data_IF_682300753959
#
_entry.id   IF_682300753959
#
_cell.length_a   1.000
_cell.length_b   1.000
_cell.length_c   1.000
_cell.angle_alpha   90.00
_cell.angle_beta   90.00
_cell.angle_gamma   90.00
#
_symmetry.space_group_name_H-M   'P 1'
#
loop_
_entity.id
_entity.type
_entity.pdbx_description
1 polymer ?
#
# COMPACT_ATOMS: atom_id res chain seq x y z
N UNK A 1 12.33 -61.04 -3.82
CA UNK A 1 13.30 -59.47 -3.96
C UNK A 1 13.09 -58.78 -5.13
N UNK A 2 11.78 -57.91 -5.41
CA UNK A 2 11.28 -56.96 -7.25
C UNK A 2 10.62 -56.67 -6.24
N UNK A 3 10.47 -55.92 -5.14
CA UNK A 3 9.08 -54.56 -4.69
C UNK A 3 9.73 -53.26 -4.68
N UNK A 4 11.23 -53.44 -4.82
CA UNK A 4 11.43 -52.15 -3.61
C UNK A 4 12.51 -50.73 -4.76
N UNK A 5 11.71 -51.02 -6.07
CA UNK A 5 11.82 -50.62 -7.56
C UNK A 5 11.32 -49.13 -7.97
N UNK A 6 9.62 -49.74 -8.15
CA UNK A 6 8.56 -48.67 -8.41
C UNK A 6 8.33 -47.86 -7.75
N UNK A 7 8.59 -47.21 -6.03
CA UNK A 7 8.57 -46.13 -5.40
C UNK A 7 8.78 -44.93 -5.81
N UNK A 8 10.17 -45.57 -6.03
CA UNK A 8 11.38 -44.04 -6.78
C UNK A 8 11.16 -43.45 -7.82
N UNK A 9 10.31 -43.93 -8.95
CA UNK A 9 9.85 -43.55 -10.18
C UNK A 9 9.11 -42.43 -10.22
N UNK A 10 7.93 -42.50 -9.24
CA UNK A 10 6.77 -42.02 -9.12
C UNK A 10 7.17 -40.68 -8.04
N UNK A 11 7.71 -40.49 -7.47
CA UNK A 11 8.19 -38.57 -6.48
C UNK A 11 9.02 -37.77 -7.52
N UNK A 12 9.36 -38.29 -8.57
CA UNK A 12 9.87 -37.12 -9.72
C UNK A 12 9.50 -36.46 -10.31
N UNK A 13 8.29 -36.87 -10.83
CA UNK A 13 6.97 -36.72 -11.74
C UNK A 13 6.15 -35.78 -10.92
N UNK A 14 6.10 -35.81 -9.83
CA UNK A 14 5.39 -34.54 -9.00
C UNK A 14 5.65 -33.50 -8.73
N UNK A 15 6.99 -33.43 -8.92
CA UNK A 15 7.40 -32.13 -8.24
C UNK A 15 7.61 -30.71 -9.58
N UNK A 16 7.40 -31.55 -10.79
CA UNK A 16 7.71 -30.53 -11.96
C UNK A 16 5.98 -29.34 -12.36
N UNK A 17 5.10 -29.74 -11.66
CA UNK A 17 3.49 -29.09 -11.80
C UNK A 17 3.63 -27.93 -11.35
N UNK A 18 4.45 -27.40 -10.22
CA UNK A 18 4.03 -26.76 -9.08
C UNK A 18 4.79 -25.21 -9.51
N UNK A 19 5.87 -25.61 -10.41
CA UNK A 19 6.65 -24.07 -10.95
C UNK A 19 5.76 -23.03 -11.95
N UNK A 20 4.64 -23.44 -12.44
CA UNK A 20 3.98 -22.73 -12.81
C UNK A 20 3.04 -21.93 -13.15
N UNK A 21 2.84 -21.94 -11.16
CA UNK A 21 2.03 -20.83 -10.54
C UNK A 21 2.40 -20.33 -10.15
N UNK A 22 3.52 -19.09 -10.01
CA UNK A 22 4.28 -18.53 -9.44
C UNK A 22 4.59 -17.36 -9.95
N UNK A 23 4.59 -17.06 -11.53
CA UNK A 23 4.67 -15.69 -12.25
C UNK A 23 3.41 -15.33 -11.64
N UNK A 24 4.05 -14.30 -10.53
CA UNK A 24 3.10 -13.09 -10.19
C UNK A 24 3.27 -11.86 -11.99
N UNK A 25 2.17 -11.96 -12.86
CA UNK A 25 2.15 -11.04 -13.55
C UNK A 25 2.87 -9.48 -13.34
N UNK A 26 3.71 -8.67 -13.13
CA UNK A 26 3.53 -7.57 -12.62
C UNK A 26 2.48 -6.78 -13.14
N UNK A 27 1.65 -6.70 -12.50
CA UNK A 27 0.66 -6.06 -13.23
C UNK A 27 1.07 -4.40 -12.99
N UNK A 28 1.26 -3.70 -14.65
CA UNK A 28 1.34 -2.37 -14.14
C UNK A 28 0.78 -1.46 -13.92
N UNK A 29 1.29 -0.28 -12.70
CA UNK A 29 0.81 0.36 -11.93
C UNK A 29 -0.07 1.25 -12.34
N UNK A 30 -1.45 1.19 -12.07
CA UNK A 30 -2.66 1.81 -12.45
C UNK A 30 -2.02 3.30 -12.52
N UNK A 31 -1.84 3.73 -13.79
CA UNK A 31 -2.15 4.86 -14.07
C UNK A 31 -3.25 6.10 -14.13
N UNK A 32 -3.28 6.89 -12.70
CA UNK A 32 -4.86 7.68 -12.72
C UNK A 32 -4.77 8.51 -13.58
N UNK A 33 -5.88 9.10 -14.17
CA UNK A 33 -6.23 10.55 -14.44
C UNK A 33 -5.97 11.38 -13.69
N UNK A 34 -5.70 12.75 -14.18
CA UNK A 34 -5.29 13.60 -13.10
C UNK A 34 -6.69 14.28 -12.56
N UNK A 35 -7.83 14.00 -12.92
CA UNK A 35 -9.11 14.23 -12.60
C UNK A 35 -8.98 13.71 -11.43
N UNK A 36 -9.05 12.14 -11.71
CA UNK A 36 -9.12 11.22 -10.10
C UNK A 36 -8.03 11.47 -8.97
N UNK A 37 -7.04 11.85 -9.69
CA UNK A 37 -5.80 12.25 -8.64
C UNK A 37 -6.49 13.77 -7.80
N UNK A 38 -7.00 14.62 -8.79
CA UNK A 38 -6.98 16.32 -8.21
C UNK A 38 -8.91 15.37 -7.04
N UNK A 39 -9.26 15.27 -7.58
CA UNK A 39 -10.76 14.38 -6.74
C UNK A 39 -10.26 13.46 -5.22
N UNK A 40 -9.29 12.88 -5.54
CA UNK A 40 -8.93 12.14 -4.76
C UNK A 40 -7.97 12.95 -3.23
N UNK A 41 -7.28 13.53 -3.60
CA UNK A 41 -6.16 14.78 -3.11
C UNK A 41 -7.28 15.40 -2.22
N UNK A 42 -8.25 15.99 -2.88
CA UNK A 42 -9.01 17.04 -2.65
C UNK A 42 -9.73 16.24 -1.54
N UNK A 43 -10.79 15.61 -1.48
CA UNK A 43 -11.29 14.50 -0.51
C UNK A 43 -10.31 13.86 0.50
N UNK A 44 -9.19 13.78 0.27
CA UNK A 44 -8.00 13.29 1.53
C UNK A 44 -7.84 14.34 2.56
N UNK A 45 -7.49 15.27 1.69
CA UNK A 45 -7.14 16.47 2.17
C UNK A 45 -8.38 17.44 3.02
N UNK A 46 -9.10 17.36 2.39
CA UNK A 46 -10.52 17.97 3.01
C UNK A 46 -11.11 17.22 4.37
N UNK A 47 -10.72 16.09 4.15
CA UNK A 47 -11.47 14.74 5.62
C UNK A 47 -10.21 15.01 6.98
N UNK A 48 -9.18 15.99 6.88
CA UNK A 48 -8.00 16.03 8.00
C UNK A 48 -8.32 17.26 8.80
N UNK A 49 -8.84 17.37 9.95
CA UNK A 49 -8.72 19.02 10.31
C UNK A 49 -7.34 19.66 10.86
N UNK A 50 -6.80 20.10 9.47
CA UNK A 50 -5.74 20.64 10.08
C UNK A 50 -5.68 22.00 10.92
N UNK A 51 -4.21 21.59 11.78
CA UNK A 51 -4.34 22.52 12.93
C UNK A 51 -3.30 23.73 12.26
N UNK A 52 -3.62 25.17 12.44
CA UNK A 52 -3.13 26.19 11.81
C UNK A 52 -1.73 26.61 12.95
N UNK A 53 -1.86 26.12 14.61
CA UNK A 53 -1.11 26.35 15.35
C UNK A 53 -0.35 25.73 16.16
N UNK A 54 1.14 24.96 16.15
CA UNK A 54 1.37 24.18 16.68
C UNK A 54 1.01 23.83 18.22
N UNK A 55 1.35 24.48 18.90
CA UNK A 55 0.55 24.32 20.01
C UNK A 55 -0.94 23.55 20.68
N UNK A 56 -1.80 23.93 19.75
CA UNK A 56 -2.93 23.32 19.44
C UNK A 56 -3.08 21.67 19.16
N UNK A 57 -2.23 21.89 18.15
CA UNK A 57 -2.17 20.19 17.71
C UNK A 57 -1.20 19.50 18.77
N UNK A 58 0.05 20.33 19.39
CA UNK A 58 0.79 19.35 20.81
C UNK A 58 -0.54 19.04 21.63
N UNK A 59 -1.37 20.05 22.36
CA UNK A 59 -2.45 19.94 22.90
C UNK A 59 -3.36 18.67 22.81
N UNK A 60 -3.61 18.78 21.59
CA UNK A 60 -4.91 17.26 21.01
C UNK A 60 -4.42 16.25 21.03
N UNK A 61 -2.92 15.99 20.52
CA UNK A 61 -1.53 15.02 20.46
C UNK A 61 -2.22 14.30 21.52
N UNK A 62 -1.34 15.16 22.56
CA UNK A 62 -1.83 14.60 23.87
C UNK A 62 -2.64 14.08 24.59
N UNK A 63 -4.01 14.56 24.10
CA UNK A 63 -5.25 14.26 24.38
C UNK A 63 -5.70 12.94 23.95
N UNK A 64 -4.97 12.72 23.20
CA UNK A 64 -5.44 11.67 22.01
C UNK A 64 -4.41 10.60 21.90
N UNK A 65 -3.33 10.86 22.35
CA UNK A 65 -2.35 9.92 23.07
C UNK A 65 -1.86 9.50 21.04
N UNK A 66 -1.48 10.45 20.48
CA UNK A 66 -1.12 10.08 18.75
C UNK A 66 -0.41 11.05 18.49
N UNK A 67 0.80 10.99 17.30
CA UNK A 67 1.58 11.38 16.94
C UNK A 67 1.30 12.83 16.47
N UNK A 68 1.89 14.12 16.32
CA UNK A 68 2.18 15.09 15.29
C UNK A 68 2.81 15.44 14.35
N UNK A 69 1.80 15.04 13.28
CA UNK A 69 2.94 15.39 12.14
C UNK A 69 2.64 17.03 11.33
N UNK A 70 3.70 17.79 11.81
CA UNK A 70 3.41 19.42 11.34
C UNK A 70 4.03 19.63 9.68
N UNK A 71 3.79 20.12 8.87
CA UNK A 71 4.28 20.16 7.51
C UNK A 71 4.42 21.59 7.35
N UNK A 72 5.11 22.33 7.28
CA UNK A 72 5.41 23.95 6.33
C UNK A 72 5.32 23.57 4.95
N UNK A 73 4.55 24.61 4.28
CA UNK A 73 4.31 24.17 2.76
C UNK A 73 3.69 25.47 2.40
N UNK A 74 4.06 25.79 1.04
CA UNK A 74 4.10 26.39 0.65
C UNK A 74 3.10 26.39 -0.93
N UNK A 75 1.70 27.11 -1.05
CA UNK A 75 0.92 26.58 -1.58
C UNK A 75 -0.15 25.81 -0.67
N UNK A 76 -1.62 25.77 -1.87
CA UNK A 76 -2.87 24.63 -1.28
C UNK A 76 -2.58 23.43 -1.13
N UNK A 77 -2.44 22.71 0.30
CA UNK A 77 -2.62 20.98 0.36
C UNK A 77 -3.31 20.55 -0.54
N UNK A 78 -4.93 20.81 -1.03
CA UNK A 78 -5.20 20.27 -1.84
C UNK A 78 -5.40 20.20 -3.26
N UNK A 79 -4.29 21.16 -3.67
CA UNK A 79 -3.65 21.13 -5.30
C UNK A 79 -4.56 21.96 -6.03
N UNK A 80 -5.42 22.80 -5.08
CA UNK A 80 -6.37 23.97 -6.01
C UNK A 80 -4.97 25.15 -6.37
N UNK A 81 -4.45 25.15 -7.66
CA UNK A 81 -4.04 25.94 -8.11
C UNK A 81 -4.95 27.31 -8.19
#
# INVERSE_FOLDING_TARGET
MKIARSVVAASLALSSLIISGLTERAEAEKVYTGEVCTLQVHKLTSDIAWQTKLNVAEDQAQKENKLVFWMHMLGKIDGAT
#
